data_IF_135717267333
#
_entry.id   IF_135717267333
#
_cell.length_a   1.000
_cell.length_b   1.000
_cell.length_c   1.000
_cell.angle_alpha   90.00
_cell.angle_beta   90.00
_cell.angle_gamma   90.00
#
_symmetry.space_group_name_H-M   'P 1'
#
loop_
_entity.id
_entity.type
_entity.pdbx_description
1 polymer ?
#
# COMPACT_ATOMS: atom_id res chain seq x y z
N UNK A 1 -9.31 -15.51 -8.11
CA UNK A 1 -7.76 -15.95 -8.09
C UNK A 1 -7.36 -14.53 -7.71
N UNK A 2 -6.85 -14.77 -6.91
CA UNK A 2 -5.80 -13.03 -5.98
C UNK A 2 -5.37 -12.51 -7.16
N UNK A 3 -4.16 -13.21 -7.76
CA UNK A 3 -3.63 -12.46 -9.20
C UNK A 3 -3.91 -11.46 -9.69
N UNK A 4 -5.14 -12.40 -9.95
CA UNK A 4 -6.40 -11.80 -11.40
C UNK A 4 -6.79 -10.12 -10.64
N UNK A 5 -7.54 -10.44 -9.31
CA UNK A 5 -8.22 -9.19 -8.59
C UNK A 5 -6.98 -8.37 -8.23
N UNK A 6 -5.34 -9.05 -8.07
CA UNK A 6 -4.68 -7.55 -7.42
C UNK A 6 -4.60 -6.93 -9.18
N UNK A 7 -4.17 -7.69 -10.22
CA UNK A 7 -3.49 -6.82 -11.40
C UNK A 7 -5.50 -6.51 -12.29
N UNK A 8 -6.27 -6.80 -11.82
CA UNK A 8 -7.65 -6.28 -12.71
C UNK A 8 -7.81 -4.70 -12.42
N UNK A 9 -7.28 -4.05 -11.61
CA UNK A 9 -8.06 -2.88 -11.12
C UNK A 9 -9.08 -3.06 -10.67
N UNK A 10 -9.26 -2.35 -9.60
CA UNK A 10 -10.93 -1.50 -8.45
C UNK A 10 -11.55 -0.02 -9.47
N UNK A 11 -10.78 0.46 -10.28
CA UNK A 11 -11.15 1.47 -10.97
C UNK A 11 -12.42 1.14 -12.30
N UNK A 12 -12.97 2.03 -11.73
CA UNK A 12 -14.23 2.02 -12.13
C UNK A 12 -14.66 1.71 -13.65
N UNK A 13 -13.66 2.93 -14.82
CA UNK A 13 -13.79 2.66 -15.96
C UNK A 13 -12.51 1.46 -16.39
N UNK A 14 -11.69 0.94 -15.60
CA UNK A 14 -11.12 0.14 -16.26
C UNK A 14 -11.10 -1.19 -15.75
N UNK A 15 -11.98 -1.30 -14.65
CA UNK A 15 -12.78 -2.74 -13.87
C UNK A 15 -13.72 -2.99 -15.12
N UNK A 16 -14.51 -2.37 -15.66
CA UNK A 16 -16.07 -2.96 -16.60
C UNK A 16 -15.33 -2.87 -18.19
N UNK A 17 -13.83 -3.29 -18.43
CA UNK A 17 -13.59 -3.30 -19.33
C UNK A 17 -12.99 -4.97 -19.99
N UNK A 18 -12.85 -5.22 -21.23
CA UNK A 18 -12.55 -6.68 -21.25
C UNK A 18 -11.05 -6.88 -20.93
N UNK A 19 -10.69 -8.04 -20.03
CA UNK A 19 -9.37 -8.23 -19.70
C UNK A 19 -8.06 -7.85 -20.43
N UNK A 20 -8.06 -8.24 -21.99
CA UNK A 20 -6.81 -7.19 -22.59
C UNK A 20 -6.94 -5.41 -22.96
N UNK A 21 -7.48 -4.65 -22.59
CA UNK A 21 -7.42 -3.73 -22.45
C UNK A 21 -7.08 -2.80 -21.34
N UNK A 22 -7.54 -3.77 -20.30
CA UNK A 22 -6.96 -3.09 -18.79
C UNK A 22 -5.66 -2.50 -18.77
N UNK A 23 -4.63 -3.39 -20.02
CA UNK A 23 -3.53 -2.70 -19.13
C UNK A 23 -3.22 -1.79 -20.19
N UNK A 24 -3.42 -1.32 -21.02
CA UNK A 24 -3.30 -0.40 -22.03
C UNK A 24 -4.06 0.78 -21.44
N UNK A 25 -5.38 0.62 -20.79
CA UNK A 25 -5.62 1.47 -19.91
C UNK A 25 -5.07 1.97 -18.64
N UNK A 26 -4.34 0.73 -17.84
CA UNK A 26 -3.34 1.21 -16.88
C UNK A 26 -2.07 1.91 -16.93
N UNK A 27 -1.63 2.04 -18.49
CA UNK A 27 -1.04 2.58 -18.82
C UNK A 27 -1.37 3.86 -19.66
N UNK A 28 -2.39 4.30 -20.11
CA UNK A 28 -3.00 5.56 -20.44
C UNK A 28 -3.02 6.35 -19.23
N UNK A 29 -3.83 5.67 -17.84
CA UNK A 29 -4.14 6.38 -17.04
C UNK A 29 -2.80 7.31 -16.14
N UNK A 30 -1.48 6.23 -15.94
CA UNK A 30 -0.52 6.55 -15.56
C UNK A 30 0.30 7.56 -16.86
N UNK A 31 0.04 7.66 -17.90
CA UNK A 31 0.69 8.45 -18.74
C UNK A 31 0.12 9.65 -18.30
N UNK A 32 -1.43 9.73 -18.18
CA UNK A 32 -2.41 11.36 -18.54
C UNK A 32 -2.00 11.97 -16.56
N UNK A 33 -1.83 11.10 -15.88
CA UNK A 33 -1.25 11.71 -14.45
C UNK A 33 -0.10 12.13 -14.72
N UNK A 34 1.21 11.90 -15.61
CA UNK A 34 2.61 12.75 -15.83
C UNK A 34 2.44 13.46 -16.76
N UNK A 35 1.45 13.58 -17.87
CA UNK A 35 1.46 14.44 -19.08
C UNK A 35 0.16 15.50 -18.94
N UNK A 36 -0.64 15.45 -17.58
CA UNK A 36 -1.90 16.19 -18.06
C UNK A 36 -2.03 16.60 -16.15
N UNK A 37 -2.21 15.37 -15.58
CA UNK A 37 -3.29 15.62 -13.99
C UNK A 37 -1.64 16.95 -13.20
N UNK A 38 -0.62 16.30 -13.44
CA UNK A 38 0.53 16.75 -12.63
C UNK A 38 0.27 18.08 -13.06
N UNK A 39 0.89 18.67 -14.31
CA UNK A 39 0.77 20.01 -15.17
C UNK A 39 -0.42 20.84 -14.69
N UNK A 40 -1.75 20.28 -14.77
CA UNK A 40 -2.95 21.08 -14.21
C UNK A 40 -2.95 21.56 -13.03
N UNK A 41 -2.47 20.81 -11.76
CA UNK A 41 -2.23 21.27 -10.60
C UNK A 41 -0.71 21.98 -10.44
N UNK A 42 -0.77 22.39 -11.57
CA UNK A 42 0.97 23.57 -11.24
C UNK A 42 2.51 22.92 -10.98
N UNK A 43 2.46 21.67 -11.31
CA UNK A 43 3.46 21.08 -11.51
C UNK A 43 4.32 20.17 -12.63
N UNK A 44 5.26 21.27 -13.65
CA UNK A 44 5.45 20.77 -14.79
C UNK A 44 6.70 19.49 -14.64
N UNK A 45 6.48 18.07 -14.97
CA UNK A 45 7.20 17.25 -14.99
C UNK A 45 7.92 17.66 -15.93
N UNK A 46 9.58 17.77 -15.49
CA UNK A 46 10.28 18.29 -16.65
C UNK A 46 11.18 17.06 -17.35
N UNK A 47 10.86 16.12 -16.60
CA UNK A 47 11.86 14.39 -16.92
C UNK A 47 10.80 13.39 -16.84
N UNK A 48 9.93 12.69 -17.28
CA UNK A 48 8.68 12.17 -17.01
C UNK A 48 9.36 10.83 -17.07
N UNK A 49 10.21 10.37 -17.81
CA UNK A 49 11.20 8.66 -17.57
C UNK A 49 11.78 8.92 -16.18
N UNK A 50 12.19 9.99 -15.52
CA UNK A 50 12.36 10.37 -14.07
C UNK A 50 11.30 10.00 -13.21
N UNK A 51 10.57 10.49 -13.31
CA UNK A 51 8.94 10.18 -12.49
C UNK A 51 8.56 8.77 -12.52
N UNK A 52 8.47 8.28 -13.87
CA UNK A 52 8.46 6.82 -14.06
C UNK A 52 9.41 5.87 -13.26
N UNK A 53 10.63 6.08 -13.06
CA UNK A 53 11.29 5.35 -12.62
C UNK A 53 10.78 5.76 -10.87
N UNK A 54 10.87 6.59 -10.33
CA UNK A 54 9.82 6.80 -8.93
C UNK A 54 8.99 6.15 -8.59
N UNK A 55 7.95 6.26 -9.79
CA UNK A 55 6.63 5.72 -9.70
C UNK A 55 7.25 3.89 -9.37
N UNK A 56 7.92 3.47 -10.22
CA UNK A 56 8.16 2.07 -10.03
C UNK A 56 8.68 1.58 -8.95
N UNK A 57 10.18 2.38 -8.75
CA UNK A 57 10.54 2.15 -6.96
C UNK A 57 10.19 1.95 -5.74
N UNK A 58 8.65 3.50 -5.97
CA UNK A 58 7.68 3.31 -5.29
C UNK A 58 6.71 2.05 -4.99
N UNK A 59 6.13 1.43 -6.29
CA UNK A 59 5.69 0.41 -6.57
C UNK A 59 6.78 -0.54 -5.84
N UNK A 60 7.63 -0.79 -5.79
CA UNK A 60 8.69 -2.05 -5.50
C UNK A 60 8.20 -2.11 -3.88
N UNK A 61 8.36 -0.80 -3.31
CA UNK A 61 7.94 -0.47 -2.03
C UNK A 61 6.72 -0.55 -1.25
N UNK A 62 5.46 -1.54 -2.21
CA UNK A 62 4.27 -1.23 -1.81
C UNK A 62 4.34 -2.32 0.03
N UNK A 63 3.45 -1.82 0.78
CA UNK A 63 3.20 -2.87 1.96
C UNK A 63 4.70 -2.24 2.64
N UNK A 64 5.43 -1.57 2.36
CA UNK A 64 6.64 -1.13 3.13
C UNK A 64 6.59 0.32 3.93
N UNK A 65 7.59 0.02 5.34
CA UNK A 65 7.51 1.61 5.27
C UNK A 65 9.52 2.09 5.03
N UNK A 66 9.70 1.65 3.73
CA UNK A 66 11.17 1.72 3.16
C UNK A 66 11.69 3.47 3.09
N UNK A 67 12.64 3.83 3.45
CA UNK A 67 12.50 5.26 3.61
C UNK A 67 13.06 5.75 2.09
N UNK A 68 12.08 6.87 2.08
CA UNK A 68 12.36 7.54 0.95
C UNK A 68 13.67 7.78 -0.14
N UNK A 69 14.86 7.48 1.32
CA UNK A 69 15.95 7.88 0.76
C UNK A 69 16.24 6.59 -0.18
N UNK A 70 15.99 5.58 0.27
CA UNK A 70 16.38 4.38 -0.82
C UNK A 70 15.44 4.02 -1.67
N UNK A 71 14.16 4.81 -1.89
CA UNK A 71 13.25 4.62 -2.97
C UNK A 71 13.57 5.98 -3.71
N UNK A 72 14.58 6.91 -3.35
CA UNK A 72 15.25 7.99 -4.71
C UNK A 72 17.16 7.46 -4.82
N UNK A 73 17.42 6.36 -4.38
CA UNK A 73 18.77 5.55 -4.98
C UNK A 73 18.38 4.76 -5.85
N UNK A 74 16.88 3.98 -5.27
CA UNK A 74 16.73 3.19 -6.64
C UNK A 74 16.35 3.79 -7.76
N UNK A 75 16.11 4.94 -7.72
CA UNK A 75 15.63 6.11 -9.19
C UNK A 75 17.22 6.00 -9.79
N UNK A 76 17.83 6.50 -9.28
CA UNK A 76 18.70 6.52 -10.18
C UNK A 76 19.35 5.52 -10.68
N UNK A 77 19.42 6.30 -12.25
CA UNK A 77 20.11 5.65 -13.70
C UNK A 77 21.58 5.05 -13.48
N UNK A 78 21.91 3.76 -14.18
CA UNK A 78 23.00 3.60 -14.58
C UNK A 78 24.37 4.58 -14.59
N UNK A 79 23.95 5.83 -15.67
CA UNK A 79 24.34 7.03 -16.09
C UNK A 79 24.31 8.00 -14.48
N UNK A 80 24.39 7.73 -13.24
CA UNK A 80 24.35 8.90 -12.13
C UNK A 80 23.24 9.73 -11.89
N UNK A 81 22.42 10.24 -13.30
CA UNK A 81 21.66 10.77 -12.60
C UNK A 81 20.10 11.06 -11.91
N UNK A 82 20.37 11.11 -10.59
CA UNK A 82 19.83 11.06 -9.67
C UNK A 82 18.78 12.46 -9.81
N UNK A 83 17.24 12.24 -9.40
CA UNK A 83 16.86 13.90 -9.03
C UNK A 83 16.80 14.09 -7.87
N UNK A 84 16.73 15.86 -7.64
CA UNK A 84 17.25 16.10 -6.48
C UNK A 84 16.31 15.77 -5.45
N UNK A 85 16.49 15.70 -3.85
CA UNK A 85 15.45 15.23 -3.39
C UNK A 85 14.32 16.06 -2.87
N UNK A 86 14.51 17.56 -3.21
CA UNK A 86 13.25 18.15 -2.83
C UNK A 86 12.22 18.00 -4.44
N UNK A 87 13.14 17.51 -5.01
CA UNK A 87 12.02 17.14 -6.81
C UNK A 87 11.16 15.72 -6.15
N UNK A 88 11.51 14.39 -5.43
CA UNK A 88 11.09 13.70 -5.16
C UNK A 88 9.71 14.22 -4.01
N UNK A 89 10.31 14.85 -2.99
CA UNK A 89 9.49 15.31 -2.02
C UNK A 89 8.21 15.67 -2.74
N UNK A 90 8.09 16.65 -4.15
CA UNK A 90 6.90 17.55 -4.47
C UNK A 90 6.32 16.01 -5.28
N UNK A 91 6.96 15.25 -6.37
CA UNK A 91 6.36 14.34 -6.50
C UNK A 91 5.21 13.68 -5.70
N UNK A 92 5.95 13.22 -4.28
CA UNK A 92 5.13 12.36 -3.26
C UNK A 92 4.01 13.40 -3.30
N UNK A 93 4.37 14.57 -2.43
CA UNK A 93 3.39 15.80 -2.22
C UNK A 93 1.92 15.67 -3.38
N UNK A 94 2.33 16.21 -4.86
CA UNK A 94 1.24 16.20 -5.57
C UNK A 94 0.45 14.89 -6.39
N UNK A 95 1.35 13.70 -6.20
CA UNK A 95 0.69 12.62 -6.70
C UNK A 95 -0.05 11.82 -5.50
N UNK A 96 -0.13 12.30 -3.89
CA UNK A 96 -0.58 12.03 -2.72
C UNK A 96 -2.05 12.75 -3.03
N UNK A 97 -1.97 14.63 -3.38
CA UNK A 97 -2.99 15.34 -3.61
C UNK A 97 -3.79 14.64 -5.18
N UNK A 98 -3.12 13.82 -5.72
CA UNK A 98 -3.74 13.17 -6.96
C UNK A 98 -4.64 11.36 -6.37
N UNK A 99 -4.39 11.20 -5.54
CA UNK A 99 -4.12 9.82 -5.06
C UNK A 99 -4.24 8.76 -5.51
N UNK A 100 -2.81 9.30 -6.43
CA UNK A 100 -2.37 8.12 -6.83
C UNK A 100 -1.47 7.69 -5.84
N UNK A 101 -0.88 8.23 -4.88
CA UNK A 101 -0.31 7.24 -3.51
C UNK A 101 -1.48 7.39 -2.55
N UNK A 102 -1.54 6.55 -1.86
CA UNK A 102 -2.58 6.36 -0.88
C UNK A 102 -1.44 5.80 0.35
N UNK A 103 -0.91 6.31 0.86
CA UNK A 103 -0.03 5.25 2.04
C UNK A 103 -0.71 5.81 3.31
N UNK A 104 -0.36 4.32 4.29
CA UNK A 104 -1.06 3.96 5.56
C UNK A 104 -0.18 4.54 6.68
N UNK A 105 -0.81 5.71 7.23
CA UNK A 105 -0.39 6.46 8.21
C UNK A 105 0.22 5.01 9.52
N UNK A 106 1.55 5.40 9.77
CA UNK A 106 1.63 5.00 11.54
C UNK A 106 0.77 5.36 12.92
N UNK A 107 0.33 4.16 13.14
CA UNK A 107 -0.57 4.04 14.43
C UNK A 107 -0.21 4.13 15.40
N UNK A 108 -0.50 5.54 16.47
CA UNK A 108 0.43 5.51 17.87
C UNK A 108 -0.89 5.49 18.37
N UNK A 109 -1.13 5.26 20.42
CA UNK A 109 -2.01 5.78 20.89
C UNK A 109 -2.49 7.04 20.77
N UNK A 110 -3.43 7.65 20.96
CA UNK A 110 -3.96 9.50 21.35
C UNK A 110 -3.19 10.16 22.10
N UNK A 111 -2.91 9.09 23.08
CA UNK A 111 -1.81 10.17 24.36
C UNK A 111 -0.86 10.74 23.89
N UNK A 112 -0.36 9.83 22.98
CA UNK A 112 1.09 9.97 22.00
C UNK A 112 1.31 10.60 20.49
N UNK A 113 0.87 11.73 20.01
CA UNK A 113 0.36 11.81 18.78
C UNK A 113 1.45 12.30 17.89
N UNK A 114 2.81 12.79 18.63
CA UNK A 114 4.24 13.51 17.90
C UNK A 114 4.89 12.08 17.89
N UNK A 115 4.49 10.89 18.61
CA UNK A 115 4.87 8.99 18.16
C UNK A 115 4.40 9.08 16.61
N UNK A 116 3.39 9.44 16.25
CA UNK A 116 2.46 9.07 15.75
C UNK A 116 3.00 9.86 14.35
N UNK A 117 3.28 11.05 14.34
CA UNK A 117 3.41 11.90 13.35
C UNK A 117 5.49 11.80 12.57
N UNK A 118 5.97 10.49 13.99
CA UNK A 118 7.61 10.39 13.68
C UNK A 118 7.54 9.06 12.99
N UNK A 119 6.25 8.55 13.08
CA UNK A 119 6.61 7.16 12.01
C UNK A 119 6.01 7.14 10.69
N UNK A 120 7.01 6.05 10.16
CA UNK A 120 7.22 6.30 8.27
C UNK A 120 6.10 5.50 8.22
N UNK A 121 5.55 5.88 7.22
CA UNK A 121 3.72 5.70 6.53
C UNK A 121 4.82 4.03 6.12
N UNK A 122 3.30 3.09 5.63
CA UNK A 122 3.39 2.13 4.42
C UNK A 122 2.86 2.64 3.26
N UNK A 123 4.17 2.53 2.43
CA UNK A 123 3.64 3.00 0.99
C UNK A 123 2.96 1.62 0.37
N UNK A 124 1.79 2.64 -0.07
CA UNK A 124 0.72 2.10 -1.30
C UNK A 124 0.70 3.15 -2.45
N UNK A 125 -0.31 2.30 -3.25
CA UNK A 125 -0.80 2.88 -4.28
C UNK A 125 -2.36 3.03 -4.09
N UNK A 126 -3.13 4.12 -5.25
CA UNK A 126 -4.54 3.78 -4.77
C UNK A 126 -5.32 2.21 -5.38
N UNK A 127 -4.79 1.73 -6.09
CA UNK A 127 -5.07 0.59 -6.56
C UNK A 127 -3.51 -0.06 -6.72
N UNK A 128 -3.91 -1.71 -6.35
CA UNK A 128 -2.55 -2.89 -6.19
C UNK A 128 -2.17 -3.11 -8.24
N UNK A 129 -3.24 -2.69 -8.89
CA UNK A 129 -3.06 -2.81 -9.95
C UNK A 129 -1.81 -2.41 -10.74
N UNK A 130 -2.49 -1.07 -10.32
CA UNK A 130 -1.11 0.20 -10.46
C UNK A 130 0.39 0.13 -10.46
N UNK A 131 0.43 -0.55 -8.93
CA UNK A 131 1.98 -1.10 -8.95
C UNK A 131 2.09 -2.04 -9.61
N UNK A 132 1.19 -3.07 -9.97
CA UNK A 132 1.52 -4.21 -10.75
C UNK A 132 2.00 -3.62 -11.75
N UNK A 133 1.39 -2.72 -12.69
CA UNK A 133 1.52 -2.41 -13.63
C UNK A 133 3.02 -1.64 -13.82
N UNK A 134 3.23 -0.88 -13.14
CA UNK A 134 4.48 -0.38 -13.03
C UNK A 134 5.68 -1.22 -12.91
N UNK A 135 5.61 -2.73 -12.38
CA UNK A 135 6.75 -3.42 -12.09
C UNK A 135 6.15 -4.07 -13.29
N UNK A 136 5.56 -4.00 -14.64
CA UNK A 136 5.59 -5.18 -15.34
C UNK A 136 5.28 -6.51 -15.36
N UNK A 137 4.69 -6.66 -14.31
CA UNK A 137 3.27 -7.62 -13.59
C UNK A 137 2.31 -7.54 -13.71
N UNK A 138 1.93 -9.03 -14.62
CA UNK A 138 0.29 -9.47 -14.56
C UNK A 138 -0.05 -10.67 -14.00
N UNK A 139 -1.19 -11.36 -13.84
CA UNK A 139 -1.40 -12.64 -13.09
C UNK A 139 -0.66 -13.56 -13.53
N UNK A 140 -0.44 -14.15 -14.36
CA UNK A 140 0.95 -15.41 -14.59
C UNK A 140 2.21 -14.82 -14.03
N UNK A 141 2.94 -13.61 -14.00
CA UNK A 141 4.29 -13.27 -13.88
C UNK A 141 3.75 -13.01 -12.12
N UNK A 142 3.24 -12.55 -11.95
CA UNK A 142 3.16 -12.44 -10.07
C UNK A 142 3.24 -13.75 -9.96
N UNK A 143 2.55 -14.61 -10.20
CA UNK A 143 2.89 -16.18 -10.16
C UNK A 143 4.23 -16.59 -10.30
N UNK A 144 4.92 -16.33 -11.06
CA UNK A 144 6.47 -17.17 -11.17
C UNK A 144 7.43 -16.35 -10.46
N UNK A 145 8.10 -17.28 -10.23
CA UNK A 145 9.32 -17.20 -9.81
C UNK A 145 9.97 -15.89 -9.63
N UNK A 146 9.84 -15.15 -10.61
CA UNK A 146 10.37 -13.20 -10.55
C UNK A 146 9.61 -12.66 -9.98
N UNK A 147 8.38 -12.83 -10.05
CA UNK A 147 7.27 -12.11 -9.40
C UNK A 147 6.67 -12.25 -8.31
N UNK A 148 7.33 -13.32 -7.87
CA UNK A 148 6.02 -14.07 -6.12
C UNK A 148 7.07 -13.15 -5.29
N UNK A 149 8.01 -12.88 -5.23
CA UNK A 149 8.19 -11.70 -4.35
C UNK A 149 7.26 -10.34 -3.87
N UNK A 150 6.58 -10.44 -4.97
CA UNK A 150 5.46 -9.13 -5.01
C UNK A 150 4.71 -9.42 -4.65
N UNK A 151 3.87 -10.72 -4.50
CA UNK A 151 2.21 -11.36 -4.66
C UNK A 151 2.23 -11.17 -3.13
N UNK A 152 3.11 -11.63 -1.80
CA UNK A 152 2.26 -10.94 -0.75
C UNK A 152 1.70 -9.67 0.21
N UNK A 153 3.09 -8.70 -0.71
CA UNK A 153 2.83 -7.32 -0.78
C UNK A 153 2.09 -6.59 -0.81
N UNK A 154 1.27 -6.90 -2.66
CA UNK A 154 0.48 -6.81 -3.39
C UNK A 154 -1.00 -7.22 -2.82
N UNK A 155 -0.99 -8.55 -2.64
CA UNK A 155 -1.74 -9.03 -1.88
C UNK A 155 -2.37 -8.65 -0.48
N UNK A 156 -1.37 -7.66 0.49
CA UNK A 156 -2.00 -6.80 1.40
C UNK A 156 -2.20 -5.29 0.94
N UNK A 157 -1.96 -5.17 -0.35
CA UNK A 157 -2.36 -3.61 -0.47
C UNK A 157 -3.45 -4.23 -1.65
N UNK A 158 -3.75 -5.37 -1.75
CA UNK A 158 -5.22 -5.53 -2.05
C UNK A 158 -6.22 -5.13 -0.67
N UNK A 159 -5.98 -6.22 0.37
CA UNK A 159 -6.73 -6.14 1.38
C UNK A 159 -6.99 -4.72 2.36
N UNK A 160 -5.65 -3.70 2.21
CA UNK A 160 -5.56 -2.64 2.80
C UNK A 160 -6.76 -1.43 1.93
N UNK A 161 -6.93 -2.12 0.66
CA UNK A 161 -8.25 -0.69 -0.20
C UNK A 161 -9.53 -1.25 0.31
N UNK A 162 -9.85 -2.85 0.43
CA UNK A 162 -10.80 -3.29 1.23
C UNK A 162 -11.12 -2.89 2.19
N UNK A 163 -10.12 -2.91 3.31
CA UNK A 163 -10.47 -2.52 4.90
C UNK A 163 -10.53 -1.30 4.79
N UNK A 164 -9.97 -0.07 4.07
CA UNK A 164 -9.93 1.45 3.86
C UNK A 164 -11.30 1.29 3.34
N UNK A 165 -12.13 1.19 2.37
CA UNK A 165 -13.30 1.42 2.03
C UNK A 165 -14.33 1.09 2.81
N UNK A 166 -14.13 -0.71 3.72
CA UNK A 166 -15.14 -0.51 5.00
C UNK A 166 -15.13 0.21 6.12
N UNK A 167 -14.12 0.45 6.56
CA UNK A 167 -13.38 1.69 7.28
C UNK A 167 -14.12 2.84 7.44
N UNK A 168 -13.88 3.43 5.65
CA UNK A 168 -15.12 4.74 5.59
C UNK A 168 -15.91 5.12 5.55
N UNK A 169 -16.49 4.23 5.35
CA UNK A 169 -17.97 3.18 5.06
C UNK A 169 -18.61 3.56 6.87
N UNK A 170 -17.57 3.08 7.89
CA UNK A 170 -17.86 3.05 9.26
C UNK A 170 -17.28 4.21 9.90
N UNK A 171 -16.57 5.43 9.51
CA UNK A 171 -16.61 6.29 9.91
C UNK A 171 -15.31 6.38 11.06
N UNK A 172 -14.14 4.70 10.58
CA UNK A 172 -12.97 4.68 10.73
C UNK A 172 -12.32 5.17 9.78
N UNK A 173 -10.90 4.49 11.20
CA UNK A 173 -9.44 5.41 10.04
C UNK A 173 -8.75 4.38 10.08
N UNK A 174 -7.88 4.24 9.03
CA UNK A 174 -6.67 2.75 8.97
C UNK A 174 -5.54 3.12 8.81
N UNK A 175 -4.62 2.66 9.97
CA UNK A 175 -3.39 2.83 10.32
C UNK A 175 -2.52 1.56 10.60
N UNK A 176 -1.14 1.84 10.26
CA UNK A 176 -0.07 0.58 10.68
C UNK A 176 0.58 0.53 11.89
N UNK A 177 0.74 -0.50 12.76
CA UNK A 177 1.23 -0.53 13.76
C UNK A 177 2.66 -1.10 13.94
N UNK A 178 4.03 -0.43 13.81
CA UNK A 178 4.86 -0.77 13.81
C UNK A 178 6.26 -0.17 15.00
N UNK A 179 6.37 -1.14 16.10
CA UNK A 179 7.82 -0.36 17.21
C UNK A 179 8.42 0.21 16.61
N UNK A 180 9.44 1.15 17.27
CA UNK A 180 10.04 1.94 17.06
C UNK A 180 12.07 0.89 16.70
N UNK A 181 11.88 -0.22 17.10
CA UNK A 181 12.66 -1.06 17.05
C UNK A 181 12.34 -2.28 15.70
N UNK A 182 11.22 -2.25 15.50
CA UNK A 182 10.77 -3.52 14.13
C UNK A 182 10.82 -4.47 14.80
N UNK A 183 10.49 -4.92 16.03
CA UNK A 183 10.40 -6.29 17.06
C UNK A 183 9.03 -6.42 17.06
N UNK A 184 7.73 -5.66 16.45
CA UNK A 184 6.37 -5.89 16.62
C UNK A 184 6.03 -4.94 15.46
N UNK A 185 4.98 -5.82 14.29
CA UNK A 185 4.46 -4.80 13.35
C UNK A 185 2.68 -5.78 13.26
N UNK A 186 2.03 -5.19 12.80
CA UNK A 186 0.64 -5.49 12.44
C UNK A 186 0.32 -4.81 11.37
N UNK A 187 -0.39 -5.34 10.30
CA UNK A 187 -0.43 -5.09 8.97
C UNK A 187 -1.57 -3.53 9.16
N UNK A 188 -2.61 -3.87 9.30
CA UNK A 188 -3.69 -2.98 9.64
C UNK A 188 -4.46 -2.41 10.92
N UNK A 189 -4.00 -1.41 11.88
CA UNK A 189 -5.43 -1.09 12.59
C UNK A 189 -6.49 0.09 12.13
N UNK A 190 -7.48 -0.54 12.49
CA UNK A 190 -8.56 0.18 11.88
C UNK A 190 -9.44 0.83 13.40
N UNK A 191 -9.21 1.95 13.66
CA UNK A 191 -9.68 2.88 14.86
C UNK A 191 -11.24 3.42 14.67
N UNK A 192 -11.99 3.34 15.14
CA UNK A 192 -13.59 3.50 15.18
C UNK A 192 -13.27 4.85 15.89
N UNK A 193 -14.19 5.68 15.61
CA UNK A 193 -14.48 6.93 16.86
C UNK A 193 -14.77 7.37 18.00
N UNK A 194 -14.73 6.01 18.76
CA UNK A 194 -14.84 5.97 19.84
C UNK A 194 -13.41 5.42 20.37
N UNK A 195 -12.32 4.96 19.56
CA UNK A 195 -11.01 4.58 19.56
C UNK A 195 -11.10 3.25 20.07
N UNK A 196 -12.17 2.67 19.62
CA UNK A 196 -11.82 1.04 19.53
C UNK A 196 -11.58 0.51 18.42
N UNK A 197 -10.86 -0.76 18.97
CA UNK A 197 -9.61 -0.72 17.64
C UNK A 197 -9.56 -2.59 16.72
N UNK A 198 -10.20 -2.35 15.44
CA UNK A 198 -9.96 -3.95 15.16
C UNK A 198 -8.83 -3.81 14.58
N UNK A 199 -7.69 -4.97 14.94
CA UNK A 199 -6.37 -5.28 14.68
C UNK A 199 -6.48 -6.31 13.48
N UNK A 200 -5.41 -6.22 12.19
CA UNK A 200 -5.82 -7.25 11.09
C UNK A 200 -4.31 -7.63 10.49
N UNK A 201 -4.04 -8.99 10.31
CA UNK A 201 -2.94 -9.10 10.02
C UNK A 201 -3.02 -9.83 8.58
N UNK A 202 -2.32 -10.06 7.61
CA UNK A 202 -2.97 -10.16 6.13
C UNK A 202 -1.59 -10.84 5.47
N UNK A 203 -2.17 -12.23 5.28
CA UNK A 203 -0.95 -13.32 5.21
C UNK A 203 -1.67 -14.24 3.55
N UNK A 204 -0.59 -13.87 3.12
CA UNK A 204 -0.92 -15.22 1.46
C UNK A 204 -0.26 -16.49 1.66
N UNK A 205 -1.28 -17.06 2.59
CA UNK A 205 -1.36 -18.18 3.13
C UNK A 205 -3.00 -18.97 3.23
N UNK A 206 -3.30 -19.77 3.08
CA UNK A 206 -4.55 -20.64 2.91
C UNK A 206 -4.83 -21.22 4.99
N UNK A 207 -3.64 -20.90 5.41
CA UNK A 207 -3.93 -21.46 6.87
C UNK A 207 -3.33 -20.57 7.70
N UNK A 208 -3.61 -20.16 8.52
CA UNK A 208 -3.16 -19.35 10.32
C UNK A 208 -2.23 -19.97 10.94
N UNK A 209 -0.93 -20.04 11.06
CA UNK A 209 0.05 -20.64 12.44
C UNK A 209 -0.11 -19.17 13.49
N UNK A 210 0.22 -19.51 14.92
CA UNK A 210 0.49 -19.00 16.35
C UNK A 210 1.80 -18.00 16.13
N UNK A 211 2.33 -18.30 15.11
CA UNK A 211 3.58 -17.07 14.92
C UNK A 211 3.07 -15.46 14.10
N UNK A 212 1.69 -16.17 12.96
CA UNK A 212 0.76 -15.22 12.35
C UNK A 212 0.06 -14.41 13.25
N UNK A 213 -0.37 -14.88 14.68
CA UNK A 213 -1.18 -13.97 15.61
C UNK A 213 -0.96 -12.89 16.97
N UNK A 214 0.68 -13.64 16.92
CA UNK A 214 1.18 -13.05 17.79
C UNK A 214 1.65 -11.73 18.13
N UNK A 215 1.51 -10.90 17.46
CA UNK A 215 1.54 -9.77 17.45
C UNK A 215 0.43 -9.10 17.79
N UNK A 216 -0.83 -9.78 17.32
CA UNK A 216 -2.61 -8.99 17.31
C UNK A 216 -2.11 -9.58 18.95
N UNK A 217 -2.18 -10.97 19.42
CA UNK A 217 -2.48 -11.11 20.65
C UNK A 217 -1.78 -10.05 22.06
N UNK A 218 -0.46 -9.61 21.53
CA UNK A 218 0.23 -9.01 22.09
C UNK A 218 -0.48 -7.62 21.88
N UNK A 219 -0.62 -6.95 20.98
CA UNK A 219 -1.67 -5.95 21.18
C UNK A 219 -3.21 -6.03 21.87
N UNK A 220 -3.83 -7.00 21.75
CA UNK A 220 -4.81 -6.94 22.87
C UNK A 220 -4.43 -7.02 24.56
N UNK A 221 -3.20 -7.78 24.95
CA UNK A 221 -3.03 -7.96 26.12
C UNK A 221 -2.61 -6.51 26.78
N UNK A 222 -1.87 -5.79 25.90
CA UNK A 222 -1.13 -4.54 26.19
C UNK A 222 -2.29 -3.55 26.11
N UNK A 223 -3.13 -3.34 25.40
CA UNK A 223 -4.94 -2.54 25.55
C UNK A 223 -6.10 -3.26 25.62
N UNK A 224 -6.25 -3.99 26.75
CA UNK A 224 -7.58 -5.07 26.34
C UNK A 224 -8.16 -3.99 26.24
N UNK A 225 -9.25 -3.36 26.92
CA UNK A 225 -9.88 -2.17 26.67
C UNK A 225 -10.30 -1.18 25.44
N UNK A 226 -9.75 -1.84 24.47
CA UNK A 226 -9.78 -1.04 23.23
C UNK A 226 -10.04 -1.65 22.24
N UNK A 227 -9.28 -3.39 22.14
CA UNK A 227 -9.05 -3.98 21.30
C UNK A 227 -10.22 -4.74 21.32
N UNK A 228 -11.44 -4.41 20.24
CA UNK A 228 -12.62 -5.23 20.25
C UNK A 228 -12.16 -6.35 19.60
N UNK A 229 -11.97 -6.52 18.17
CA UNK A 229 -11.15 -7.75 17.91
C UNK A 229 -9.92 -8.16 17.05
N UNK A 230 -9.63 -8.78 16.72
CA UNK A 230 -8.65 -9.45 15.90
C UNK A 230 -8.57 -10.30 15.03
N UNK A 231 -8.12 -10.21 13.39
CA UNK A 231 -8.17 -10.77 12.26
C UNK A 231 -7.14 -11.06 11.56
N UNK A 232 -7.50 -12.37 10.85
CA UNK A 232 -6.48 -12.33 9.97
C UNK A 232 -6.81 -12.31 8.67
N UNK A 233 -6.56 -11.58 7.60
CA UNK A 233 -7.15 -11.67 6.03
C UNK A 233 -5.72 -12.80 5.31
N UNK A 234 -6.62 -14.18 4.91
CA UNK A 234 -5.74 -15.05 4.17
C UNK A 234 -6.09 -15.56 2.56
N UNK A 235 -5.76 -16.42 2.37
CA UNK A 235 -5.69 -16.61 0.64
C UNK A 235 -6.91 -18.25 0.98
N UNK A 236 -7.37 -18.29 2.13
CA UNK A 236 -8.06 -19.71 2.09
C UNK A 236 -9.85 -19.71 1.80
N UNK A 237 -10.37 -20.35 1.65
CA UNK A 237 -11.87 -20.18 1.20
C UNK A 237 -13.20 -20.36 2.74
N UNK A 238 -12.64 -20.87 3.62
CA UNK A 238 -13.32 -20.76 5.07
C UNK A 238 -12.74 -20.07 6.33
N UNK A 239 -14.03 -19.59 6.32
CA UNK A 239 -13.80 -17.95 7.54
C UNK A 239 -13.79 -18.70 8.97
N UNK A 240 -13.25 -18.75 10.37
CA UNK A 240 -13.42 -19.63 11.50
C UNK A 240 -12.67 -18.07 12.55
N UNK A 241 -13.40 -18.92 13.80
CA UNK A 241 -12.51 -18.41 14.84
C UNK A 241 -11.47 -19.04 15.31
N UNK A 242 -10.77 -18.70 16.28
CA UNK A 242 -9.38 -19.39 16.69
C UNK A 242 -9.60 -18.52 17.85
#
# INVERSE_FOLDING_TARGET
>A
DYASAITSSGLPGIMATAPRLRRSLLDAYLQRVIDRDLPDQGFAVRRPEVLRRWLAAYAAASSTTTAYSRLLDATTAGDGTQPAKTTTLAYRDHLTNLWLLDPVPGWAPASNQIRRLQQAPKHQLADPALAARLLGLNDRTLLSPAGAHMAGPLFESLATLSVRVAAQAAEATVSHLRTGNGNREIDLIVEGPEGQILAIEVKLAAAVSDADVRHLRWLRDTIPDRVVDLAVVTTGTTAYRR
#
